data_IF_402131746843
#
_entry.id   IF_402131746843
#
_cell.length_a   1.000
_cell.length_b   1.000
_cell.length_c   1.000
_cell.angle_alpha   90.00
_cell.angle_beta   90.00
_cell.angle_gamma   90.00
#
_symmetry.space_group_name_H-M   'P 1'
#
loop_
_entity.id
_entity.type
_entity.pdbx_description
1 polymer ?
#
# COMPACT_ATOMS: atom_id res chain seq x y z
N UNK A 1 -37.92 0.27 -10.79
CA UNK A 1 -36.35 0.12 -10.95
C UNK A 1 -35.97 1.65 -10.71
N UNK A 2 -35.11 0.95 -9.31
CA UNK A 2 -33.86 2.24 -8.74
C UNK A 2 -32.47 1.75 -8.95
N UNK A 3 -31.85 2.94 -9.73
CA UNK A 3 -31.06 2.78 -10.11
C UNK A 3 -30.35 4.13 -9.34
N UNK A 4 -29.62 2.29 -8.42
CA UNK A 4 -28.87 2.82 -7.41
C UNK A 4 -27.33 3.42 -8.42
N UNK A 5 -27.05 4.49 -8.58
CA UNK A 5 -26.00 5.04 -9.19
C UNK A 5 -24.57 5.19 -8.05
N UNK A 6 -24.14 3.55 -8.55
CA UNK A 6 -22.38 4.11 -7.81
C UNK A 6 -21.88 5.17 -7.95
N UNK A 7 -21.41 6.29 -7.23
CA UNK A 7 -20.73 7.39 -7.46
C UNK A 7 -19.16 6.16 -8.13
N UNK A 8 -18.51 7.14 -8.92
CA UNK A 8 -17.31 6.24 -10.22
C UNK A 8 -16.64 6.72 -9.06
N UNK A 9 -15.33 5.28 -8.16
CA UNK A 9 -14.52 5.78 -7.68
C UNK A 9 -13.62 6.41 -8.15
N UNK A 10 -13.15 7.60 -7.78
CA UNK A 10 -12.03 8.18 -8.23
C UNK A 10 -10.86 7.54 -7.71
N UNK A 11 -10.02 7.85 -8.82
CA UNK A 11 -8.36 7.12 -8.70
C UNK A 11 -8.68 5.85 -9.67
N UNK A 12 -7.35 5.68 -9.56
CA UNK A 12 -6.92 4.40 -9.87
C UNK A 12 -7.71 3.07 -9.57
N UNK A 13 -8.77 2.57 -10.52
CA UNK A 13 -9.49 1.87 -10.38
C UNK A 13 -8.87 -0.14 -10.36
N UNK A 14 -9.38 -0.93 -9.57
CA UNK A 14 -8.31 -2.21 -9.28
C UNK A 14 -8.41 -3.23 -10.74
N UNK A 15 -7.71 -3.17 -11.27
CA UNK A 15 -7.23 -4.21 -12.46
C UNK A 15 -6.79 -5.20 -12.71
N UNK A 16 -6.30 -5.80 -11.45
CA UNK A 16 -5.23 -7.07 -11.48
C UNK A 16 -6.75 -8.06 -11.16
N UNK A 17 -6.07 -9.51 -11.68
CA UNK A 17 -7.07 -10.57 -11.22
C UNK A 17 -8.51 -10.54 -10.49
N UNK A 18 -9.45 -10.82 -10.74
CA UNK A 18 -10.83 -10.47 -10.44
C UNK A 18 -10.94 -8.93 -10.18
N UNK A 19 -10.42 -7.71 -10.17
CA UNK A 19 -10.81 -6.78 -9.55
C UNK A 19 -9.89 -5.86 -8.74
N UNK A 20 -8.28 -6.13 -8.31
CA UNK A 20 -7.97 -6.10 -7.33
C UNK A 20 -6.96 -5.57 -7.72
N UNK A 21 -6.62 -4.78 -6.34
CA UNK A 21 -5.23 -3.76 -6.70
C UNK A 21 -4.05 -4.67 -6.36
N UNK A 22 -2.46 -4.03 -6.44
CA UNK A 22 -1.30 -4.80 -6.38
C UNK A 22 -0.87 -5.75 -5.32
N UNK A 23 -1.84 -5.13 -4.33
CA UNK A 23 -1.68 -5.60 -3.13
C UNK A 23 -2.81 -6.77 -2.70
N UNK A 24 -3.77 -7.03 -3.49
CA UNK A 24 -4.62 -8.25 -3.76
C UNK A 24 -6.00 -7.68 -2.74
N UNK A 25 -6.29 -6.29 -1.90
CA UNK A 25 -7.45 -5.92 -1.70
C UNK A 25 -8.19 -5.39 -3.27
N UNK A 26 -9.54 -5.74 -3.02
CA UNK A 26 -10.42 -5.19 -3.56
C UNK A 26 -10.97 -4.31 -3.66
N UNK A 27 -10.83 -3.65 -2.09
CA UNK A 27 -11.50 -2.06 -2.49
C UNK A 27 -10.10 -1.62 -1.28
N UNK A 28 -10.13 0.00 -1.30
CA UNK A 28 -9.04 0.64 -0.56
C UNK A 28 -9.09 1.07 0.55
N UNK A 29 -8.23 0.76 1.45
CA UNK A 29 -8.68 0.72 2.92
C UNK A 29 -7.59 1.92 3.62
N UNK A 30 -7.76 2.46 4.80
CA UNK A 30 -6.49 3.11 5.65
C UNK A 30 -5.64 2.86 5.97
N UNK A 31 -4.19 3.09 5.68
CA UNK A 31 -3.12 2.15 6.41
C UNK A 31 -3.14 2.09 7.71
N UNK A 32 -2.35 0.91 8.29
CA UNK A 32 -2.45 1.09 9.60
C UNK A 32 -3.63 0.41 10.53
N UNK A 33 -4.63 0.21 9.45
CA UNK A 33 -5.91 -0.52 9.59
C UNK A 33 -6.01 -1.83 9.12
N UNK A 34 -6.92 -3.03 10.15
CA UNK A 34 -6.95 -4.07 9.42
C UNK A 34 -7.70 -4.18 8.13
N UNK A 35 -6.91 -5.31 7.68
CA UNK A 35 -6.68 -5.55 6.06
C UNK A 35 -8.67 -6.31 5.97
N UNK A 36 -9.47 -6.18 4.92
CA UNK A 36 -10.57 -6.44 4.28
C UNK A 36 -10.38 -8.36 4.72
N UNK A 37 -9.64 -8.77 4.34
CA UNK A 37 -9.67 -10.10 4.59
C UNK A 37 -8.79 -10.57 6.33
N UNK A 38 -8.59 -9.50 7.12
CA UNK A 38 -8.30 -9.76 8.46
C UNK A 38 -6.87 -9.39 9.02
N UNK A 39 -6.00 -9.27 8.06
CA UNK A 39 -4.49 -8.98 8.59
C UNK A 39 -4.31 -7.87 9.06
N UNK A 40 -3.79 -8.46 10.62
CA UNK A 40 -3.41 -7.07 11.38
C UNK A 40 -2.19 -6.99 10.95
N UNK A 41 -1.61 -5.10 9.97
CA UNK A 41 -0.57 -4.61 10.00
C UNK A 41 0.56 -4.47 11.89
N UNK A 42 1.86 -4.63 11.15
CA UNK A 42 2.60 -3.54 12.01
C UNK A 42 3.25 -2.84 11.16
N UNK A 43 3.81 -1.86 12.40
CA UNK A 43 4.50 -0.77 12.05
C UNK A 43 6.11 -0.75 11.83
N UNK A 44 6.65 -0.14 10.67
CA UNK A 44 7.88 0.14 10.30
C UNK A 44 8.24 1.44 10.46
N UNK A 45 9.23 2.30 11.40
CA UNK A 45 9.33 3.28 11.56
C UNK A 45 10.88 3.86 11.00
N UNK A 46 11.42 4.36 10.27
CA UNK A 46 12.94 5.03 9.63
C UNK A 46 13.26 4.05 8.43
N UNK A 47 14.63 4.32 8.47
CA UNK A 47 15.79 3.58 7.53
C UNK A 47 15.42 2.20 7.40
N UNK A 48 14.86 1.30 7.46
CA UNK A 48 14.55 -0.05 7.57
C UNK A 48 14.11 -0.36 6.68
N UNK A 49 13.61 0.46 5.74
CA UNK A 49 13.10 0.18 4.38
C UNK A 49 14.00 0.53 3.04
N UNK A 50 15.12 0.69 2.98
CA UNK A 50 16.04 1.44 2.32
C UNK A 50 16.07 -0.19 1.14
N UNK A 51 15.44 -1.45 0.83
CA UNK A 51 15.28 -2.83 0.01
C UNK A 51 14.01 -2.68 -0.16
N UNK A 52 13.40 -2.10 0.27
CA UNK A 52 11.90 -1.91 0.10
C UNK A 52 11.25 -1.19 -1.29
N UNK A 53 10.84 -1.62 -2.33
CA UNK A 53 10.13 -0.84 -3.34
C UNK A 53 9.45 0.20 -3.02
N UNK A 54 10.09 1.54 -3.25
CA UNK A 54 9.81 2.88 -2.20
C UNK A 54 10.03 3.99 -1.54
N UNK A 55 9.81 4.78 -1.41
CA UNK A 55 10.20 5.90 -0.86
C UNK A 55 9.51 5.60 0.27
N UNK A 56 10.15 5.73 2.05
CA UNK A 56 9.36 5.06 3.21
C UNK A 56 9.47 6.45 4.50
N UNK A 57 9.53 7.27 3.89
CA UNK A 57 10.37 8.63 4.69
C UNK A 57 9.51 8.84 6.00
N UNK A 58 7.78 8.50 5.71
CA UNK A 58 7.56 8.83 7.41
C UNK A 58 6.82 7.21 7.96
N UNK A 59 7.61 5.99 7.37
CA UNK A 59 7.61 4.76 7.74
C UNK A 59 6.13 4.35 6.75
N UNK A 60 6.03 2.67 7.17
CA UNK A 60 5.15 2.23 6.84
C UNK A 60 4.50 1.13 7.52
N UNK A 61 3.34 0.52 6.72
CA UNK A 61 2.41 -0.46 8.00
C UNK A 61 2.62 -1.50 6.64
N UNK A 62 2.99 -2.27 7.07
CA UNK A 62 3.66 -3.70 6.67
C UNK A 62 2.29 -4.73 6.62
N UNK A 63 1.86 -5.54 5.96
CA UNK A 63 1.01 -6.69 6.12
C UNK A 63 1.43 -8.26 5.69
N UNK A 64 1.63 -9.06 6.48
CA UNK A 64 2.90 -10.25 6.19
C UNK A 64 1.03 -11.28 5.98
N UNK A 65 1.19 -11.76 4.63
CA UNK A 65 0.32 -13.08 4.20
C UNK A 65 0.90 -14.11 4.79
N UNK A 66 -0.82 -14.90 5.04
CA UNK A 66 -0.26 -15.82 5.69
C UNK A 66 0.06 -17.23 4.78
N UNK A 67 -0.13 -17.12 3.43
CA UNK A 67 -0.11 -18.24 2.26
C UNK A 67 1.47 -17.12 1.57
N UNK A 68 1.89 -18.67 1.32
CA UNK A 68 3.29 -18.04 0.44
C UNK A 68 3.00 -18.56 -0.66
N UNK A 69 3.39 -17.88 -2.05
CA UNK A 69 3.09 -18.00 -3.66
C UNK A 69 4.12 -18.87 -4.27
N UNK A 70 4.00 -20.37 -4.67
CA UNK A 70 4.40 -20.76 -5.39
C UNK A 70 4.40 -20.72 -6.85
N UNK A 71 5.81 -20.69 -7.28
CA UNK A 71 6.06 -20.27 -8.76
C UNK A 71 7.35 -20.95 -9.58
N UNK A 72 7.25 -21.25 -10.56
CA UNK A 72 8.58 -21.65 -11.56
C UNK A 72 9.09 -20.71 -11.47
N UNK A 73 10.77 -20.41 -10.82
CA UNK A 73 11.62 -19.42 -11.20
C UNK A 73 12.67 -19.25 -12.68
N UNK A 74 12.37 -19.09 -13.63
CA UNK A 74 13.03 -19.11 -15.04
C UNK A 74 15.13 -19.11 -14.38
N UNK A 75 14.68 -18.00 -13.23
CA UNK A 75 16.07 -17.77 -12.91
C UNK A 75 16.90 -18.96 -12.55
N UNK A 76 16.52 -19.71 -11.36
CA UNK A 76 17.26 -20.52 -11.16
C UNK A 76 16.52 -21.82 -11.70
N UNK A 77 15.65 -22.18 -12.39
CA UNK A 77 15.02 -23.30 -13.38
C UNK A 77 14.28 -24.04 -12.41
N UNK A 78 14.12 -23.71 -11.09
CA UNK A 78 13.20 -24.29 -10.01
C UNK A 78 11.47 -23.94 -9.52
N UNK A 79 10.93 -24.64 -8.81
CA UNK A 79 9.59 -24.13 -7.90
C UNK A 79 10.13 -23.80 -7.17
N UNK A 80 9.78 -22.41 -6.87
CA UNK A 80 10.43 -22.16 -5.66
C UNK A 80 8.91 -21.31 -4.87
N UNK A 81 8.93 -21.69 -3.44
CA UNK A 81 8.27 -21.66 -2.69
C UNK A 81 8.24 -20.17 -2.01
N UNK A 82 7.88 -18.80 -1.72
CA UNK A 82 8.38 -17.11 -0.96
C UNK A 82 7.06 -16.80 0.11
N UNK A 83 7.26 -16.21 0.89
CA UNK A 83 6.29 -15.54 1.49
C UNK A 83 6.30 -13.95 1.33
N UNK A 84 5.12 -13.21 1.02
CA UNK A 84 4.79 -12.09 0.54
C UNK A 84 4.65 -11.65 1.77
N UNK A 85 5.24 -9.76 1.50
CA UNK A 85 5.13 -9.12 2.69
C UNK A 85 4.78 -7.86 1.86
N UNK A 86 3.48 -7.38 1.90
CA UNK A 86 2.88 -6.39 1.24
C UNK A 86 2.94 -5.09 1.97
N UNK A 87 3.00 -3.93 1.92
CA UNK A 87 3.57 -2.23 2.11
C UNK A 87 2.76 -1.21 1.51
N UNK A 88 2.20 -0.24 3.06
CA UNK A 88 1.69 0.95 2.71
C UNK A 88 2.27 1.92 3.66
N UNK A 89 1.93 3.20 2.76
CA UNK A 89 2.59 4.39 3.40
C UNK A 89 1.47 5.14 4.25
N UNK A 90 2.35 5.10 5.49
CA UNK A 90 1.51 5.69 6.88
C UNK A 90 0.51 6.45 6.58
N UNK A 91 0.32 7.04 6.03
CA UNK A 91 -0.39 8.32 5.36
C UNK A 91 -1.82 8.36 4.30
N UNK A 92 -1.20 7.36 3.41
CA UNK A 92 -1.71 7.26 2.40
C UNK A 92 -2.96 5.85 2.39
N UNK A 93 -3.96 5.52 0.91
CA UNK A 93 -4.76 4.52 1.09
C UNK A 93 -3.62 3.15 0.82
N UNK A 94 -4.35 2.17 1.79
CA UNK A 94 -3.85 0.64 1.69
C UNK A 94 -4.37 -0.08 0.18
N UNK A 95 -3.96 -1.04 -0.66
CA UNK A 95 -4.12 -1.71 -1.09
C UNK A 95 -4.06 -3.32 -0.74
N UNK A 96 -3.66 -3.47 0.50
CA UNK A 96 -2.76 -5.05 0.51
C UNK A 96 -4.10 -5.37 1.08
N UNK A 97 -3.78 -6.52 0.46
CA UNK A 97 -4.88 -7.53 1.17
C UNK A 97 -4.86 -9.29 0.40
N UNK A 98 -4.84 -10.37 1.66
CA UNK A 98 -5.03 -11.62 0.81
C UNK A 98 -6.24 -12.30 1.10
N UNK A 99 -6.20 -12.62 -0.48
CA UNK A 99 -7.68 -13.70 -0.42
C UNK A 99 -7.31 -14.82 0.27
N UNK A 100 -7.93 -15.06 1.08
CA UNK A 100 -8.34 -16.57 2.19
C UNK A 100 -7.90 -17.57 0.53
N UNK A 101 -8.80 -17.46 -0.34
CA UNK A 101 -9.10 -18.06 -1.50
C UNK A 101 -6.77 -18.66 -1.82
N UNK A 102 -6.97 -19.97 -1.72
CA UNK A 102 -5.61 -20.78 -1.74
C UNK A 102 -5.33 -20.13 -3.23
N UNK A 103 -5.89 -20.25 -4.37
CA UNK A 103 -5.81 -19.84 -5.89
C UNK A 103 -5.97 -18.50 -5.73
N UNK A 104 -5.23 -17.86 -5.36
CA UNK A 104 -4.97 -16.26 -5.99
C UNK A 104 -3.99 -16.08 -6.75
N UNK A 105 -3.49 -17.49 -7.05
CA UNK A 105 -2.24 -17.43 -8.21
C UNK A 105 -2.51 -16.36 -8.80
N UNK A 106 -3.64 -15.82 -10.15
CA UNK A 106 -3.95 -14.82 -11.17
C UNK A 106 -3.28 -13.42 -11.12
N UNK A 107 -3.63 -13.12 -9.42
CA UNK A 107 -3.21 -11.81 -9.07
C UNK A 107 -1.25 -12.01 -9.55
N UNK A 108 -0.51 -13.25 -8.69
CA UNK A 108 0.90 -13.53 -8.22
C UNK A 108 1.11 -14.22 -9.83
N UNK A 109 0.67 -14.44 -10.72
CA UNK A 109 1.04 -14.10 -12.09
C UNK A 109 1.04 -13.08 -12.82
N UNK A 110 -0.02 -12.45 -12.46
CA UNK A 110 0.43 -10.91 -13.20
C UNK A 110 1.04 -10.01 -12.44
N UNK A 111 1.73 -10.28 -11.87
CA UNK A 111 2.55 -9.25 -10.64
C UNK A 111 4.23 -10.09 -10.73
N UNK A 112 4.16 -11.06 -10.91
CA UNK A 112 5.90 -11.95 -11.10
C UNK A 112 6.30 -12.63 -12.16
N UNK A 113 4.67 -12.96 -13.25
CA UNK A 113 4.47 -13.65 -14.35
C UNK A 113 5.47 -14.84 -14.44
N UNK A 114 7.01 -15.53 -14.62
CA UNK A 114 7.57 -16.06 -15.10
C UNK A 114 8.75 -16.20 -13.79
N UNK A 115 8.50 -15.79 -12.83
CA UNK A 115 9.59 -15.48 -11.93
C UNK A 115 10.85 -14.78 -12.00
N UNK A 116 11.08 -14.15 -13.24
CA UNK A 116 12.37 -13.58 -13.51
C UNK A 116 12.69 -12.45 -12.88
N UNK A 117 13.51 -12.39 -12.36
CA UNK A 117 14.04 -10.99 -11.52
C UNK A 117 14.08 -9.67 -12.17
N UNK A 118 14.56 -10.23 -13.25
CA UNK A 118 14.98 -8.79 -14.48
C UNK A 118 13.53 -8.26 -15.22
N UNK A 119 12.13 -9.28 -15.42
CA UNK A 119 10.68 -8.95 -15.97
C UNK A 119 10.14 -8.29 -14.84
N UNK A 120 10.59 -8.68 -13.32
CA UNK A 120 9.43 -7.60 -12.57
C UNK A 120 9.57 -6.13 -12.39
N UNK A 121 8.14 -5.75 -12.25
CA UNK A 121 7.63 -4.12 -12.20
C UNK A 121 8.33 -3.83 -10.83
N UNK A 122 9.37 -3.43 -10.87
CA UNK A 122 10.36 -3.06 -9.10
C UNK A 122 9.81 -1.70 -8.94
N UNK A 123 8.36 -1.23 -9.56
CA UNK A 123 7.99 0.22 -8.97
C UNK A 123 6.61 -0.93 -7.81
N UNK A 124 6.65 -2.07 -8.12
CA UNK A 124 5.43 -2.89 -7.41
C UNK A 124 5.52 -3.88 -6.26
N UNK A 125 6.54 -4.94 -7.57
CA UNK A 125 7.10 -5.92 -6.56
C UNK A 125 8.87 -5.88 -6.93
N UNK A 126 9.42 -6.40 -5.53
CA UNK A 126 10.41 -6.39 -5.64
C UNK A 126 10.82 -7.47 -4.47
N UNK A 127 11.91 -8.50 -4.46
CA UNK A 127 12.51 -9.27 -3.53
C UNK A 127 13.72 -9.32 -2.78
N UNK A 128 13.54 -9.24 -1.23
CA UNK A 128 14.45 -8.78 -0.29
C UNK A 128 14.85 -10.18 0.48
N UNK A 129 16.04 -10.34 1.58
CA UNK A 129 15.87 -11.09 2.39
C UNK A 129 15.46 -9.93 3.53
N UNK A 130 14.35 -11.00 4.33
CA UNK A 130 13.36 -10.44 5.70
C UNK A 130 13.43 -11.35 6.85
N UNK A 131 14.94 -11.42 8.03
CA UNK A 131 15.26 -11.76 8.67
C UNK A 131 15.53 -13.33 8.31
N UNK A 132 16.53 -13.06 7.36
CA UNK A 132 17.07 -14.38 6.44
C UNK A 132 15.92 -15.22 5.58
N UNK A 133 15.20 -14.83 5.14
CA UNK A 133 14.21 -15.29 4.40
C UNK A 133 13.97 -14.37 3.60
N UNK A 134 14.26 -15.31 1.84
CA UNK A 134 13.85 -14.39 0.77
C UNK A 134 12.43 -14.30 0.55
N UNK A 135 12.28 -12.85 0.50
CA UNK A 135 10.48 -12.46 0.87
C UNK A 135 10.16 -11.84 -0.38
N UNK A 136 8.80 -12.25 -1.07
CA UNK A 136 9.00 -10.86 -2.28
C UNK A 136 7.83 -9.92 -1.62
N UNK A 137 8.17 -8.73 -1.87
CA UNK A 137 7.80 -7.45 -1.66
C UNK A 137 6.86 -6.51 -2.38
N UNK A 138 6.29 -6.58 -1.72
CA UNK A 138 4.82 -5.69 -2.54
C UNK A 138 4.33 -4.00 -1.92
N UNK A 139 4.36 -3.15 -3.28
CA UNK A 139 4.37 -1.77 -2.35
C UNK A 139 2.72 -1.94 -2.86
N UNK A 140 1.82 -2.32 -2.13
CA UNK A 140 0.62 -1.70 -1.88
C UNK A 140 -0.06 -0.33 -2.14
N UNK A 141 0.90 0.49 -1.79
CA UNK A 141 0.13 1.79 -1.65
C UNK A 141 -0.34 2.45 -2.83
N UNK A 142 -1.48 3.15 -2.51
CA UNK A 142 -2.32 3.48 -3.81
C UNK A 142 -1.97 5.15 -3.73
N UNK A 143 -2.61 6.04 -4.96
CA UNK A 143 -2.56 7.20 -5.18
C UNK A 143 -3.54 7.94 -4.38
N UNK A 144 -3.01 8.95 -3.86
CA UNK A 144 -3.89 9.92 -2.96
C UNK A 144 -5.39 10.66 -3.48
N UNK A 145 -5.84 10.35 -4.72
CA UNK A 145 -7.01 10.11 -5.47
C UNK A 145 -7.39 8.88 -4.97
N UNK A 146 -6.88 8.11 -4.66
CA UNK A 146 -7.98 6.92 -4.48
C UNK A 146 -8.80 6.99 -3.25
N UNK A 147 -9.95 7.30 -3.63
CA UNK A 147 -11.00 7.41 -2.62
C UNK A 147 -11.57 6.62 -1.75
N UNK A 148 -11.56 5.86 -0.12
CA UNK A 148 -11.96 5.28 0.60
C UNK A 148 -13.01 4.77 0.40
N UNK A 149 -13.76 3.69 0.27
CA UNK A 149 -15.24 3.22 0.23
C UNK A 149 -16.33 4.32 1.27
N UNK A 150 -16.91 5.13 0.77
CA UNK A 150 -17.87 6.06 1.32
C UNK A 150 -19.00 4.80 2.29
N UNK A 151 -18.47 5.09 3.70
CA UNK A 151 -19.85 4.65 4.18
C UNK A 151 -21.01 4.86 3.77
N UNK A 152 -21.82 4.08 3.66
CA UNK A 152 -22.89 4.42 3.46
C UNK A 152 -24.02 4.87 4.35
N UNK A 153 -23.60 6.58 4.71
CA UNK A 153 -24.21 7.80 5.47
C UNK A 153 -24.72 8.51 4.70
N UNK A 154 -26.03 8.65 4.21
CA UNK A 154 -26.72 9.89 3.52
C UNK A 154 -26.49 11.18 4.06
N UNK A 155 -25.72 11.68 3.88
CA UNK A 155 -26.17 13.24 3.98
C UNK A 155 -25.05 14.18 3.66
N UNK A 156 -26.01 14.66 2.25
CA UNK A 156 -25.45 16.10 1.64
C UNK A 156 -25.70 17.21 2.92
N UNK A 157 -24.35 17.89 2.96
CA UNK A 157 -24.25 18.93 3.54
C UNK A 157 -23.01 19.55 3.69
N UNK A 158 -22.41 20.61 2.90
CA UNK A 158 -21.28 21.19 3.50
C UNK A 158 -21.00 21.57 4.82
N UNK A 159 -19.84 21.37 5.33
CA UNK A 159 -19.05 22.19 6.35
C UNK A 159 -17.65 21.20 6.61
N UNK A 160 -16.56 22.08 6.11
CA UNK A 160 -15.01 21.49 6.13
C UNK A 160 -14.99 21.39 7.47
N UNK A 161 -14.84 19.58 8.11
CA UNK A 161 -14.74 19.16 8.91
C UNK A 161 -13.87 19.95 10.32
N UNK A 162 -13.94 20.36 11.86
CA UNK A 162 -12.77 20.96 12.60
C UNK A 162 -11.80 20.10 11.96
N UNK A 163 -11.67 18.74 12.06
CA UNK A 163 -10.16 18.70 11.58
C UNK A 163 -9.57 19.77 10.93
N UNK A 164 -10.12 19.95 9.63
CA UNK A 164 -9.65 20.63 8.52
C UNK A 164 -9.14 21.99 9.41
N UNK A 165 -9.92 22.63 9.96
CA UNK A 165 -9.60 24.50 10.64
C UNK A 165 -8.10 23.64 12.00
N UNK A 166 -8.44 22.62 12.43
CA UNK A 166 -7.63 22.37 13.72
C UNK A 166 -6.09 22.10 12.80
N UNK A 167 -5.74 21.49 11.73
CA UNK A 167 -5.13 21.38 10.84
C UNK A 167 -4.23 22.58 10.28
N UNK A 168 -4.99 23.71 10.23
CA UNK A 168 -4.42 25.14 9.55
C UNK A 168 -4.27 25.71 10.81
N UNK A 169 -5.14 25.76 12.28
CA UNK A 169 -4.18 26.34 12.86
C UNK A 169 -3.05 25.60 14.09
N UNK A 170 -2.80 24.22 13.61
CA UNK A 170 -1.74 23.74 13.69
C UNK A 170 -0.05 24.24 13.10
N UNK A 171 -0.44 25.09 12.00
CA UNK A 171 0.45 24.97 11.34
C UNK A 171 1.20 26.59 11.98
N UNK A 172 1.54 26.78 13.27
CA UNK A 172 1.89 27.82 14.21
C UNK A 172 3.93 27.58 13.57
N UNK A 173 4.22 28.89 14.33
CA UNK A 173 5.32 29.18 13.81
C UNK A 173 6.74 28.29 13.48
N UNK A 174 6.64 26.83 13.17
CA UNK A 174 7.53 25.64 12.59
C UNK A 174 7.90 26.49 11.29
N UNK A 175 7.58 27.20 10.53
CA UNK A 175 8.23 27.57 8.82
C UNK A 175 9.33 28.71 9.48
N UNK A 176 8.55 29.43 10.46
CA UNK A 176 9.67 30.83 10.85
C UNK A 176 11.23 30.21 11.42
N UNK A 177 10.13 29.43 12.80
CA UNK A 177 11.17 28.75 12.99
C UNK A 177 12.47 28.00 12.21
N UNK A 178 12.12 27.48 11.14
CA UNK A 178 12.94 26.82 10.16
C UNK A 178 13.69 27.74 9.29
N UNK A 179 13.51 28.89 8.92
CA UNK A 179 13.92 30.04 8.46
C UNK A 179 14.92 30.54 8.93
N UNK A 180 14.80 31.14 10.10
CA UNK A 180 15.73 31.49 11.13
C UNK A 180 16.47 30.22 11.31
N UNK A 181 16.74 29.13 11.65
CA UNK A 181 17.95 28.07 11.56
C UNK A 181 18.45 27.68 10.56
N UNK A 182 17.94 28.07 9.09
CA UNK A 182 18.90 28.15 7.76
C UNK A 182 19.70 29.45 8.05
N UNK A 183 18.83 30.93 8.17
CA UNK A 183 19.39 32.18 8.16
C UNK A 183 21.00 32.00 9.33
N UNK A 184 21.02 30.99 10.18
CA UNK A 184 21.97 30.95 11.46
C UNK A 184 22.94 29.89 10.91
N UNK A 185 22.67 29.20 9.71
CA UNK A 185 23.84 28.09 9.48
C UNK A 185 24.49 28.54 7.75
N UNK A 186 23.84 29.12 7.46
CA UNK A 186 24.16 29.83 6.02
C UNK A 186 24.48 31.23 5.99
N UNK A 187 25.52 31.89 7.76
CA UNK A 187 26.03 32.98 7.70
C UNK A 187 27.20 32.57 8.44
#
# INVERSE_FOLDING_TARGET
>A
SGGGGRVPARGPQPSYAGGRYPGGAARPYSSGSRSPGGILPFALVGGALAFWPGVWLYGAYMYPYNHHYRYYNETSEEEEERPILCACSREASCGCDEDDNKNATELYDQLIGNGSYEHLNKSIVDVAEVNGTTTILINGTLPEDTQLPEDGDSSSGGDSSAAARTMIEAMGYWPAAAAVMAAVFVA
#
